data_IF_564677470659
#
_entry.id   IF_564677470659
#
_cell.length_a   1.000
_cell.length_b   1.000
_cell.length_c   1.000
_cell.angle_alpha   90.00
_cell.angle_beta   90.00
_cell.angle_gamma   90.00
#
_symmetry.space_group_name_H-M   'P 1'
#
loop_
_entity.id
_entity.type
_entity.pdbx_description
1 polymer ?
#
# COMPACT_ATOMS: atom_id res chain seq x y z
N UNK A 1 -29.39 27.55 7.15
CA UNK A 1 -28.96 27.49 5.56
C UNK A 1 -28.19 25.59 6.27
N UNK A 2 -28.82 24.84 5.53
CA UNK A 2 -27.87 23.26 5.52
C UNK A 2 -26.69 23.54 4.31
N UNK A 3 -25.80 23.35 4.82
CA UNK A 3 -25.02 22.86 3.06
C UNK A 3 -25.20 21.73 2.56
N UNK A 4 -25.28 21.73 1.01
CA UNK A 4 -25.53 21.34 0.55
C UNK A 4 -24.35 19.54 0.58
N UNK A 5 -24.94 18.81 1.23
CA UNK A 5 -24.41 17.01 1.50
C UNK A 5 -23.36 16.95 0.04
N UNK A 6 -22.27 17.27 0.44
CA UNK A 6 -21.24 17.15 -0.35
C UNK A 6 -21.40 15.58 -1.25
N UNK A 7 -21.83 15.52 -2.55
CA UNK A 7 -21.98 14.57 -3.17
C UNK A 7 -20.82 13.24 -2.92
N UNK A 8 -20.95 12.44 -2.54
CA UNK A 8 -20.31 10.95 -2.21
C UNK A 8 -19.99 10.42 -3.57
N UNK A 9 -18.80 9.75 -3.67
CA UNK A 9 -18.07 9.32 -4.93
C UNK A 9 -17.94 7.92 -4.78
N UNK A 10 -18.51 7.33 -5.59
CA UNK A 10 -17.97 5.81 -5.78
C UNK A 10 -16.53 5.44 -6.33
N UNK A 11 -15.95 4.53 -6.64
CA UNK A 11 -14.74 4.27 -7.48
C UNK A 11 -14.36 4.85 -8.73
N UNK A 12 -15.31 4.45 -9.78
CA UNK A 12 -15.82 4.89 -10.85
C UNK A 12 -15.64 6.20 -10.81
N UNK A 13 -16.78 6.90 -10.48
CA UNK A 13 -16.85 8.44 -10.24
C UNK A 13 -15.50 9.14 -9.99
N UNK A 14 -14.75 8.32 -8.48
CA UNK A 14 -13.66 9.00 -8.38
C UNK A 14 -12.79 8.69 -9.12
N UNK A 15 -12.29 7.49 -9.93
CA UNK A 15 -11.48 7.57 -11.11
C UNK A 15 -11.56 8.78 -12.33
N UNK A 16 -13.25 8.76 -12.50
CA UNK A 16 -12.90 9.64 -13.57
C UNK A 16 -13.35 11.12 -12.82
N UNK A 17 -13.22 11.98 -12.10
CA UNK A 17 -12.77 12.67 -11.43
C UNK A 17 -11.18 12.82 -10.97
N UNK A 18 -10.62 12.09 -10.62
CA UNK A 18 -9.16 11.79 -11.11
C UNK A 18 -8.77 12.24 -12.01
N UNK A 19 -8.88 11.58 -12.82
CA UNK A 19 -8.46 12.29 -14.67
C UNK A 19 -7.70 13.49 -14.95
N UNK A 20 -6.96 13.37 -15.40
CA UNK A 20 -6.98 15.19 -16.00
C UNK A 20 -6.41 16.13 -15.02
N UNK A 21 -6.47 15.61 -13.56
CA UNK A 21 -5.98 16.20 -12.36
C UNK A 21 -4.72 16.26 -11.84
N UNK A 22 -4.29 17.29 -11.66
CA UNK A 22 -2.72 17.07 -11.14
C UNK A 22 -2.82 16.43 -9.75
N UNK A 23 -1.46 15.86 -9.47
CA UNK A 23 -0.90 15.32 -7.93
C UNK A 23 -1.95 13.57 -7.92
N UNK A 24 -1.58 13.29 -7.19
CA UNK A 24 -1.79 11.77 -6.45
C UNK A 24 -3.41 11.78 -5.92
N UNK A 25 -4.43 11.30 -5.95
CA UNK A 25 -5.81 11.37 -5.11
C UNK A 25 -6.05 9.69 -4.14
N UNK A 26 -6.64 9.56 -3.31
CA UNK A 26 -7.13 8.50 -2.63
C UNK A 26 -8.73 9.37 -2.40
N UNK A 27 -9.64 7.94 -2.43
CA UNK A 27 -10.85 7.79 -2.23
C UNK A 27 -10.86 7.35 -0.26
N UNK A 28 -11.87 8.20 0.32
CA UNK A 28 -11.81 7.91 1.57
C UNK A 28 -13.34 8.25 1.75
N UNK A 29 -14.42 6.73 1.96
CA UNK A 29 -15.76 7.35 2.45
C UNK A 29 -16.39 8.14 1.61
N UNK A 30 -16.09 7.87 0.02
CA UNK A 30 -16.42 8.74 -0.99
C UNK A 30 -16.15 10.04 -0.98
N UNK A 31 -15.18 10.28 -0.45
CA UNK A 31 -14.11 12.01 -0.95
C UNK A 31 -13.16 11.60 -0.96
N UNK A 32 -12.87 12.38 -2.31
CA UNK A 32 -11.55 12.36 -2.82
C UNK A 32 -11.08 13.06 -2.15
N UNK A 33 -9.50 12.73 -1.63
CA UNK A 33 -8.74 13.37 -0.77
C UNK A 33 -7.33 13.45 -1.88
N UNK A 34 -6.89 14.74 -1.84
CA UNK A 34 -5.31 14.89 -2.56
C UNK A 34 -4.79 14.82 -1.46
N UNK A 35 -3.42 14.20 -2.03
CA UNK A 35 -2.15 13.29 -1.43
C UNK A 35 -1.39 14.56 -1.24
N UNK A 36 -0.53 14.86 -0.27
CA UNK A 36 0.31 15.70 -0.13
C UNK A 36 1.77 15.83 -0.66
N UNK A 37 2.52 16.49 -0.96
CA UNK A 37 4.16 16.32 -1.41
C UNK A 37 4.76 15.80 -0.48
N UNK A 38 5.79 14.73 -0.96
CA UNK A 38 6.63 13.97 -0.03
C UNK A 38 8.08 14.70 0.12
N UNK A 39 8.80 14.24 1.15
CA UNK A 39 9.96 14.09 1.66
C UNK A 39 11.07 13.12 0.73
N UNK A 40 12.11 13.58 0.11
CA UNK A 40 13.01 13.23 -0.42
C UNK A 40 13.35 11.81 0.80
N UNK A 41 13.78 12.04 1.85
CA UNK A 41 13.71 9.83 2.69
C UNK A 41 12.72 9.50 1.97
N UNK A 42 11.16 10.10 2.35
CA UNK A 42 10.00 9.16 1.94
C UNK A 42 10.05 8.40 1.01
N UNK A 43 9.91 9.19 -0.49
CA UNK A 43 10.56 8.59 -1.89
C UNK A 43 11.47 7.73 -1.74
N UNK A 44 12.15 7.95 -0.81
CA UNK A 44 13.37 7.04 -1.40
C UNK A 44 13.55 5.74 -0.59
N UNK A 45 12.75 5.72 0.57
CA UNK A 45 12.49 4.35 1.12
C UNK A 45 11.17 3.99 0.39
N UNK A 46 10.06 4.13 -0.12
CA UNK A 46 9.39 3.91 -1.21
C UNK A 46 9.86 3.10 -2.59
N UNK A 47 11.10 3.55 -3.15
CA UNK A 47 11.81 3.42 -4.02
C UNK A 47 12.31 1.64 -3.68
N UNK A 48 13.05 1.90 -2.37
CA UNK A 48 14.00 1.13 -1.96
C UNK A 48 13.09 -0.37 -1.88
N UNK A 49 11.83 -0.04 -0.85
CA UNK A 49 11.16 -1.13 -0.71
C UNK A 49 10.05 -1.63 -1.73
N UNK A 50 10.07 -1.11 -2.97
CA UNK A 50 9.84 -1.52 -4.33
C UNK A 50 10.66 -2.13 -4.65
N UNK A 51 12.10 -1.76 -5.06
CA UNK A 51 12.85 -2.51 -5.31
C UNK A 51 13.14 -4.35 -4.78
N UNK A 52 13.42 -3.90 -3.34
CA UNK A 52 13.68 -5.06 -2.59
C UNK A 52 12.85 -5.93 -2.74
N UNK A 53 11.57 -5.75 -2.99
CA UNK A 53 9.95 -6.72 -3.47
C UNK A 53 10.33 -7.44 -4.84
N UNK A 54 10.52 -6.30 -5.63
CA UNK A 54 10.81 -6.83 -6.82
C UNK A 54 12.25 -8.11 -6.68
N UNK A 55 13.42 -7.50 -6.14
CA UNK A 55 14.30 -8.39 -6.02
C UNK A 55 14.45 -10.44 -5.37
N UNK A 56 13.00 -9.94 -4.35
CA UNK A 56 12.86 -11.13 -3.51
C UNK A 56 11.81 -11.84 -4.47
N UNK A 57 10.55 -11.29 -5.75
CA UNK A 57 9.91 -11.84 -6.20
C UNK A 57 11.17 -12.94 -7.49
N UNK A 58 11.91 -11.93 -7.84
CA UNK A 58 12.73 -12.57 -8.75
C UNK A 58 13.26 -13.86 -8.67
N UNK A 59 14.19 -13.65 -7.29
CA UNK A 59 15.21 -14.35 -6.50
C UNK A 59 13.93 -15.74 -6.10
N UNK A 60 13.22 -15.82 -5.62
CA UNK A 60 11.85 -17.42 -5.16
C UNK A 60 11.05 -17.86 -6.74
N UNK A 61 11.60 -16.78 -7.82
CA UNK A 61 10.81 -17.07 -8.98
C UNK A 61 9.14 -16.94 -8.76
N UNK A 62 8.46 -16.04 -8.43
CA UNK A 62 7.11 -16.56 -7.56
C UNK A 62 6.25 -15.50 -8.99
N UNK A 63 5.38 -16.43 -9.10
CA UNK A 63 4.42 -15.94 -10.35
C UNK A 63 3.93 -14.61 -9.93
N UNK A 64 4.72 -13.69 -10.12
CA UNK A 64 4.22 -12.27 -8.92
C UNK A 64 4.89 -10.67 -9.14
N UNK A 65 4.18 -9.99 -9.54
CA UNK A 65 4.74 -8.65 -9.94
C UNK A 65 4.96 -7.58 -8.75
N UNK A 66 5.73 -7.04 -8.46
CA UNK A 66 5.60 -6.14 -7.78
C UNK A 66 5.59 -4.43 -8.78
N UNK A 67 4.78 -3.40 -8.43
CA UNK A 67 4.24 -1.99 -8.79
C UNK A 67 5.06 -1.25 -7.55
N UNK A 68 5.56 0.35 -7.80
CA UNK A 68 5.44 1.39 -7.14
C UNK A 68 4.33 1.76 -6.94
N UNK A 69 3.60 3.31 -6.22
CA UNK A 69 3.19 4.05 -6.35
C UNK A 69 2.56 4.13 -7.50
N UNK A 70 1.48 4.70 -7.30
CA UNK A 70 0.43 5.05 -9.01
C UNK A 70 -1.07 4.32 -9.29
N UNK A 71 -0.84 2.89 -8.62
CA UNK A 71 -1.72 1.96 -8.58
C UNK A 71 -2.74 1.98 -7.95
N UNK A 72 -3.82 2.28 -8.02
CA UNK A 72 -5.17 2.38 -7.24
C UNK A 72 -5.68 0.97 -7.06
N UNK A 73 -5.87 0.87 -5.74
CA UNK A 73 -6.48 -0.47 -5.08
C UNK A 73 -7.77 0.09 -4.40
N UNK A 74 -8.94 -1.09 -5.03
CA UNK A 74 -10.13 -0.39 -4.59
C UNK A 74 -10.24 -1.80 -3.32
N UNK A 75 -10.78 -0.84 -1.98
CA UNK A 75 -10.86 -1.20 -1.01
C UNK A 75 -13.11 -2.08 -1.15
N UNK A 76 -13.41 -0.40 -1.22
CA UNK A 76 -14.68 -0.84 -1.26
C UNK A 76 -15.49 -0.15 -2.02
N UNK A 77 -16.63 0.24 -2.29
CA UNK A 77 -17.32 0.69 -3.23
C UNK A 77 -17.17 2.35 -3.25
N UNK A 78 -17.08 2.49 -2.05
CA UNK A 78 -16.79 4.12 -1.66
C UNK A 78 -14.88 4.59 -1.36
N UNK A 79 -14.23 3.60 -1.07
CA UNK A 79 -13.06 3.34 -0.64
C UNK A 79 -12.00 2.84 -1.71
N UNK A 80 -11.06 3.80 -2.22
CA UNK A 80 -9.69 3.27 -2.43
C UNK A 80 -8.81 4.00 -2.37
N UNK A 81 -7.38 3.14 -2.01
CA UNK A 81 -6.48 3.74 -1.99
C UNK A 81 -5.34 3.06 -3.04
N UNK A 82 -3.91 4.73 -2.80
CA UNK A 82 -2.75 4.30 -3.43
C UNK A 82 -1.68 4.21 -3.05
N UNK A 83 -1.29 3.17 -2.44
CA UNK A 83 -0.10 2.52 -1.64
C UNK A 83 1.38 2.81 -2.46
N UNK A 84 2.17 2.83 -1.29
CA UNK A 84 3.65 3.33 -2.06
C UNK A 84 4.21 1.97 -2.65
N UNK A 85 3.82 1.07 -2.32
CA UNK A 85 4.21 -0.38 -3.49
C UNK A 85 3.18 -1.39 -2.94
N UNK A 86 2.59 -1.84 -3.88
CA UNK A 86 1.67 -3.02 -4.44
C UNK A 86 2.48 -4.42 -4.72
N UNK A 87 2.04 -5.78 -4.60
CA UNK A 87 2.52 -7.13 -5.28
C UNK A 87 1.46 -7.50 -5.35
N UNK A 88 0.99 -8.30 -6.39
CA UNK A 88 -0.10 -8.88 -6.85
C UNK A 88 0.53 -10.21 -7.41
N UNK A 89 -0.42 -11.12 -7.48
CA UNK A 89 -0.51 -12.70 -7.70
C UNK A 89 -1.40 -13.25 -8.45
N UNK A 90 -1.90 -13.79 -9.15
CA UNK A 90 -0.81 -13.47 -10.29
C UNK A 90 -1.19 -12.05 -11.15
N UNK A 91 0.54 -11.71 -11.97
CA UNK A 91 0.27 -10.10 -12.23
C UNK A 91 -1.07 -9.80 -12.70
N UNK A 92 -1.26 -8.45 -13.36
CA UNK A 92 -2.86 -8.01 -13.67
C UNK A 92 -2.36 -7.71 -15.13
N UNK A 93 -3.30 -7.62 -15.90
CA UNK A 93 -3.32 -7.42 -17.63
C UNK A 93 -3.12 -6.05 -17.37
N UNK A 94 -1.97 -4.89 -18.47
CA UNK A 94 -1.38 -4.26 -17.92
C UNK A 94 -2.04 -2.51 -18.22
N UNK A 95 -3.46 -3.14 -18.85
CA UNK A 95 -4.13 -1.70 -18.68
C UNK A 95 -5.22 -1.27 -17.69
N UNK A 96 -5.10 -2.13 -16.62
CA UNK A 96 -5.98 -1.69 -15.77
C UNK A 96 -5.45 -0.59 -14.64
N UNK A 97 -6.58 -0.06 -14.13
CA UNK A 97 -5.81 1.25 -12.91
C UNK A 97 -6.27 1.25 -11.72
N UNK A 98 -7.58 0.21 -11.50
CA UNK A 98 -7.13 -0.74 -10.08
C UNK A 98 -7.18 -2.16 -9.98
N UNK A 99 -6.36 -2.25 -9.35
CA UNK A 99 -6.32 -3.57 -8.65
C UNK A 99 -7.14 -3.88 -7.67
N UNK A 100 -7.65 -4.80 -7.36
CA UNK A 100 -9.19 -5.86 -6.53
C UNK A 100 -8.44 -7.05 -5.53
N UNK A 101 -7.75 -6.86 -6.23
CA UNK A 101 -6.65 -8.64 -5.76
C UNK A 101 -5.25 -7.99 -5.04
N UNK A 102 -4.68 -7.26 -4.15
CA UNK A 102 -3.48 -7.47 -4.18
C UNK A 102 -3.10 -8.28 -2.99
N UNK A 103 -1.83 -8.39 -2.70
CA UNK A 103 -1.21 -9.97 -2.12
C UNK A 103 -0.56 -9.28 -0.81
N UNK A 104 0.19 -7.83 -1.17
CA UNK A 104 0.95 -7.30 -0.07
C UNK A 104 0.80 -5.94 -0.77
N UNK A 105 1.01 -5.19 0.35
CA UNK A 105 0.90 -3.59 -0.10
C UNK A 105 1.71 -3.04 0.79
N UNK A 106 2.24 -2.14 1.15
CA UNK A 106 3.78 -1.12 1.35
C UNK A 106 3.17 0.16 1.40
N UNK A 107 2.91 0.70 2.60
CA UNK A 107 2.74 2.35 2.84
C UNK A 107 4.04 2.50 3.86
N UNK A 108 4.56 3.79 3.48
CA UNK A 108 5.47 4.82 4.03
C UNK A 108 5.18 5.47 4.76
N UNK A 109 5.38 5.51 6.40
CA UNK A 109 4.80 6.63 7.17
C UNK A 109 5.19 8.04 6.87
N UNK A 110 4.35 8.90 6.91
CA UNK A 110 4.27 10.17 6.53
C UNK A 110 3.94 11.18 8.20
N UNK A 111 4.42 12.02 8.37
CA UNK A 111 3.98 12.78 9.65
C UNK A 111 2.39 13.23 9.54
N UNK A 112 2.04 13.17 8.64
CA UNK A 112 0.80 13.66 7.81
C UNK A 112 -0.09 12.18 7.49
N UNK A 113 0.14 11.32 7.30
CA UNK A 113 -0.45 9.39 6.96
C UNK A 113 -0.56 8.85 7.63
N UNK A 114 0.62 9.11 9.26
CA UNK A 114 0.85 7.95 9.59
C UNK A 114 -0.77 7.39 10.96
N UNK A 115 -1.80 8.28 11.44
CA UNK A 115 -3.26 7.64 11.86
C UNK A 115 -3.72 7.77 11.04
N UNK A 116 -3.80 7.93 9.78
CA UNK A 116 -4.58 6.73 8.71
C UNK A 116 -4.05 5.71 8.09
N UNK A 117 -2.35 5.21 8.27
CA UNK A 117 -2.41 4.05 8.06
C UNK A 117 -1.90 3.08 9.03
N UNK A 118 -2.19 3.43 10.19
CA UNK A 118 -2.56 2.76 11.52
C UNK A 118 -3.62 2.17 11.43
N UNK A 119 -4.73 3.14 11.08
CA UNK A 119 -5.91 2.83 11.45
C UNK A 119 -6.80 2.30 10.09
N UNK A 120 -7.45 3.06 9.70
CA UNK A 120 -8.39 3.16 8.50
C UNK A 120 -7.94 2.39 7.43
N UNK A 121 -6.63 2.44 6.99
CA UNK A 121 -6.12 1.88 6.21
C UNK A 121 -5.76 0.06 6.24
N UNK A 122 -5.35 0.15 6.91
CA UNK A 122 -5.28 -1.33 8.06
C UNK A 122 -6.52 -1.98 7.88
N UNK A 123 -7.48 -1.27 8.73
CA UNK A 123 -8.78 -2.20 8.35
C UNK A 123 -9.10 -2.41 7.27
N UNK A 124 -9.24 -1.60 6.22
CA UNK A 124 -9.49 -1.29 5.04
C UNK A 124 -8.73 -2.41 3.62
N UNK A 125 -7.69 -2.55 4.14
CA UNK A 125 -6.69 -3.45 3.32
C UNK A 125 -6.77 -4.49 3.68
N UNK A 126 -6.88 -4.95 5.19
CA UNK A 126 -7.78 -6.37 5.14
C UNK A 126 -9.06 -6.84 5.34
N UNK A 127 -10.27 -5.78 4.98
CA UNK A 127 -11.26 -6.22 4.51
C UNK A 127 -11.05 -6.99 3.18
N UNK A 128 -9.84 -6.80 2.38
CA UNK A 128 -9.93 -7.47 1.13
C UNK A 128 -8.96 -8.96 1.58
N UNK A 129 -9.90 -9.98 0.84
CA UNK A 129 -9.75 -11.65 1.61
C UNK A 129 -8.40 -12.06 0.99
N UNK A 130 -7.76 -11.16 -0.26
CA UNK A 130 -6.73 -11.53 -1.37
C UNK A 130 -5.32 -11.13 -0.30
N UNK A 131 -5.26 -9.88 1.04
CA UNK A 131 -4.59 -9.53 1.15
C UNK A 131 -3.77 -10.64 2.33
N UNK A 132 -2.62 -10.99 2.18
CA UNK A 132 -2.01 -11.63 2.90
C UNK A 132 -0.92 -10.71 4.02
N UNK A 133 -0.37 -9.88 3.56
CA UNK A 133 0.56 -9.05 4.55
C UNK A 133 0.34 -7.31 4.10
N UNK A 134 0.24 -6.80 5.06
CA UNK A 134 0.59 -5.18 4.94
C UNK A 134 1.41 -4.75 5.72
N UNK A 135 3.18 -3.81 5.05
CA UNK A 135 3.57 -3.32 5.55
C UNK A 135 3.79 -1.78 5.54
N UNK A 136 3.85 -1.57 7.14
CA UNK A 136 4.17 0.15 7.42
C UNK A 136 5.24 0.06 7.93
N UNK A 137 6.01 1.01 6.91
CA UNK A 137 7.54 1.60 7.09
C UNK A 137 7.65 3.06 7.76
N UNK A 138 8.65 2.78 9.08
CA UNK A 138 8.63 3.94 9.61
C UNK A 138 10.21 4.37 9.55
N UNK A 139 10.50 5.16 8.52
CA UNK A 139 11.81 5.92 7.89
C UNK A 139 12.22 6.93 9.02
N UNK A 140 11.57 7.08 10.10
CA UNK A 140 12.47 7.98 10.94
C UNK A 140 12.96 7.29 12.56
N UNK A 141 12.54 6.38 12.31
CA UNK A 141 12.48 5.23 13.42
C UNK A 141 13.16 3.90 12.97
N UNK A 142 13.45 3.87 11.73
CA UNK A 142 14.12 2.36 10.71
C UNK A 142 13.27 1.01 11.13
N UNK A 143 11.98 1.48 11.06
CA UNK A 143 10.84 0.22 11.93
C UNK A 143 9.93 -0.26 10.66
N UNK A 144 10.22 -1.51 10.45
CA UNK A 144 8.83 -2.14 9.55
C UNK A 144 8.11 -2.99 10.56
N UNK A 145 6.80 -2.25 10.35
CA UNK A 145 5.57 -2.69 11.53
C UNK A 145 4.60 -3.70 10.37
N UNK A 146 4.56 -5.04 10.35
CA UNK A 146 4.58 -5.96 9.51
C UNK A 146 3.05 -6.44 10.56
N UNK A 147 1.76 -6.56 9.42
CA UNK A 147 0.59 -7.52 9.28
C UNK A 147 0.38 -8.22 8.78
N UNK A 148 0.35 -9.67 9.10
CA UNK A 148 -0.16 -11.05 8.19
C UNK A 148 -1.63 -11.27 8.66
N UNK A 149 -1.66 -11.98 7.73
CA UNK A 149 -3.59 -12.83 7.95
C UNK A 149 -3.39 -14.07 8.62
N UNK A 150 -3.84 -13.94 9.59
CA UNK A 150 -3.58 -15.19 10.35
C UNK A 150 -4.45 -16.08 10.41
N UNK A 151 -5.06 -17.07 11.07
CA UNK A 151 -6.37 -17.72 10.90
C UNK A 151 -7.41 -17.35 11.77
N UNK A 152 -8.69 -17.17 10.69
CA UNK A 152 -10.07 -16.59 10.61
C UNK A 152 -9.61 -15.18 10.71
N UNK A 153 -10.01 -14.58 11.26
CA UNK A 153 -10.28 -12.84 11.69
C UNK A 153 -8.59 -12.14 12.23
N UNK A 154 -8.07 -13.11 12.43
CA UNK A 154 -7.13 -12.54 13.39
C UNK A 154 -6.44 -12.02 12.30
N UNK A 155 -5.22 -10.65 12.97
CA UNK A 155 -4.18 -9.86 12.27
C UNK A 155 -3.04 -10.58 13.40
N UNK A 156 -1.61 -10.84 12.83
CA UNK A 156 -0.77 -10.76 13.22
C UNK A 156 0.00 -9.87 13.29
N UNK A 157 0.69 -9.14 13.79
CA UNK A 157 1.51 -7.99 14.33
C UNK A 157 2.78 -8.34 14.31
N UNK A 158 3.93 -7.82 13.67
CA UNK A 158 5.38 -8.25 14.10
C UNK A 158 5.91 -6.87 14.13
N UNK A 159 7.12 -6.17 15.00
CA UNK A 159 7.54 -4.83 14.88
C UNK A 159 9.19 -5.66 14.86
N UNK A 160 9.88 -4.82 13.50
CA UNK A 160 11.10 -5.67 13.05
C UNK A 160 11.91 -4.28 13.34
N UNK A 161 12.89 -4.29 13.76
CA UNK A 161 14.23 -3.50 13.49
C UNK A 161 15.26 -3.72 12.31
N UNK A 162 15.55 -5.15 12.42
CA UNK A 162 16.77 -6.03 11.86
C UNK A 162 15.57 -7.06 11.10
N UNK A 163 16.79 -8.38 10.22
CA UNK A 163 16.36 -9.64 10.10
C UNK A 163 15.83 -9.74 9.30
N UNK A 164 15.36 -10.78 8.66
CA UNK A 164 14.67 -11.40 7.56
C UNK A 164 13.00 -11.38 8.17
N UNK A 165 12.60 -10.71 6.93
CA UNK A 165 11.15 -10.46 6.82
C UNK A 165 10.72 -11.34 5.77
N UNK A 166 9.60 -12.79 6.23
CA UNK A 166 9.26 -13.89 5.22
C UNK A 166 7.98 -13.07 5.22
N UNK A 167 7.81 -13.12 3.60
CA UNK A 167 6.09 -12.93 3.07
C UNK A 167 5.66 -14.49 2.67
N UNK A 168 4.62 -15.32 3.10
CA UNK A 168 4.11 -16.08 2.69
C UNK A 168 2.61 -16.07 2.70
N UNK A 169 1.70 -16.33 1.42
CA UNK A 169 2.14 -16.45 0.32
C UNK A 169 2.67 -14.97 -0.18
N UNK A 170 3.43 -14.67 -1.04
CA UNK A 170 3.61 -16.11 -2.08
C UNK A 170 5.31 -16.67 -1.55
N UNK A 171 5.59 -17.00 -0.64
CA UNK A 171 6.63 -17.69 -0.58
C UNK A 171 8.30 -16.71 -0.50
N UNK A 172 8.13 -15.55 -0.41
CA UNK A 172 9.55 -14.70 -0.63
C UNK A 172 10.00 -14.41 0.83
N UNK A 173 11.53 -14.12 0.49
CA UNK A 173 12.20 -13.01 1.56
C UNK A 173 13.05 -12.24 1.54
N UNK A 174 12.84 -11.19 2.31
CA UNK A 174 13.59 -9.81 1.86
C UNK A 174 14.15 -9.44 3.12
N UNK A 175 15.47 -8.88 3.20
CA UNK A 175 16.27 -7.89 4.43
C UNK A 175 15.24 -6.81 4.77
N UNK A 176 15.33 -6.86 5.89
CA UNK A 176 14.46 -5.79 6.82
C UNK A 176 15.82 -4.46 6.63
N UNK A 177 16.73 -4.79 6.72
CA UNK A 177 17.61 -3.63 6.08
C UNK A 177 17.47 -2.82 4.70
N UNK A 178 16.94 -3.78 3.95
CA UNK A 178 16.85 -3.62 2.34
C UNK A 178 15.67 -2.80 2.12
N UNK A 179 14.60 -2.60 2.67
CA UNK A 179 13.52 -1.85 2.88
C UNK A 179 13.98 -0.11 3.11
N UNK A 180 15.07 -0.05 3.95
CA UNK A 180 15.71 1.49 4.24
C UNK A 180 17.00 1.54 3.91
N UNK A 181 17.48 0.96 2.69
CA UNK A 181 19.03 1.18 1.97
C UNK A 181 19.26 2.28 1.30
N UNK A 182 17.84 3.48 1.51
CA UNK A 182 18.08 4.59 0.42
C UNK A 182 19.36 5.44 1.84
N UNK A 183 20.34 5.49 1.19
CA UNK A 183 21.55 6.56 1.31
C UNK A 183 21.16 7.84 1.12
N UNK A 184 20.46 8.85 2.43
CA UNK A 184 20.23 9.85 2.24
C UNK A 184 20.62 10.33 3.35
#
# INVERSE_FOLDING_TARGET
>A
MTEPAEKRLNVEQFLAFAEGREGAWELHDGRAIAMSPERVRHTGVKTEAAFALRQAIAHAKAPCRAFAEGVTIRVREDRAFVPDAVVVCPPPPPDVVVIDNPLIVVEVLSPATAAIDHGPKLDGYFSLASLAHYLVLDPDRGVCIHHARGRGDVIETRILHDGVLRLDPPGIELSVAELFAADI
#
